data_IF_273952390457
#
_entry.id   IF_273952390457
#
_cell.length_a   1.000
_cell.length_b   1.000
_cell.length_c   1.000
_cell.angle_alpha   90.00
_cell.angle_beta   90.00
_cell.angle_gamma   90.00
#
_symmetry.space_group_name_H-M   'P 1'
#
loop_
_entity.id
_entity.type
_entity.pdbx_description
1 polymer ?
#
# COMPACT_ATOMS: atom_id res chain seq x y z
N UNK A 1 -12.16 16.84 20.14
CA UNK A 1 -11.44 15.47 18.88
C UNK A 1 -11.33 16.18 17.82
N UNK A 2 -10.46 15.63 16.93
CA UNK A 2 -10.46 16.35 15.33
C UNK A 2 -10.62 14.75 14.54
N UNK A 3 -11.06 15.20 13.35
CA UNK A 3 -11.71 14.42 12.21
C UNK A 3 -10.14 14.14 11.65
N UNK A 4 -9.64 13.04 11.16
CA UNK A 4 -8.46 12.66 10.69
C UNK A 4 -8.76 12.40 9.43
N UNK A 5 -9.36 13.19 8.22
CA UNK A 5 -9.72 12.61 7.03
C UNK A 5 -8.31 12.59 6.39
N UNK A 6 -7.22 13.32 6.19
CA UNK A 6 -6.54 12.90 5.39
C UNK A 6 -5.81 11.64 5.08
N UNK A 7 -5.83 10.80 6.67
CA UNK A 7 -5.51 9.48 6.21
C UNK A 7 -6.47 8.87 5.04
N UNK A 8 -7.51 9.57 4.81
CA UNK A 8 -8.02 8.73 3.55
C UNK A 8 -9.69 7.76 4.20
N UNK A 9 -9.92 7.87 5.43
CA UNK A 9 -10.36 6.92 6.39
C UNK A 9 -11.76 8.27 6.99
N UNK A 10 -13.11 7.37 6.54
CA UNK A 10 -13.57 8.60 6.89
C UNK A 10 -13.95 8.55 9.11
N UNK A 11 -14.02 7.39 10.00
CA UNK A 11 -13.83 6.98 10.73
C UNK A 11 -12.93 7.03 11.99
N UNK A 12 -11.93 7.70 11.27
CA UNK A 12 -10.62 8.29 12.31
C UNK A 12 -10.50 9.63 13.04
N UNK A 13 -10.92 9.51 14.13
CA UNK A 13 -10.95 10.63 15.03
C UNK A 13 -9.54 10.51 15.78
N UNK A 14 -8.94 11.92 16.22
CA UNK A 14 -7.98 11.72 17.38
C UNK A 14 -8.89 12.45 18.44
N UNK A 15 -8.46 12.12 19.50
CA UNK A 15 -8.77 12.80 20.97
C UNK A 15 -8.10 13.55 21.46
N UNK A 16 -6.84 13.45 21.32
CA UNK A 16 -5.38 13.82 21.83
C UNK A 16 -4.30 13.95 20.62
N UNK A 17 -3.14 14.20 20.89
CA UNK A 17 -1.94 14.10 19.96
C UNK A 17 -1.56 14.87 18.10
N UNK A 18 -2.98 16.28 18.73
CA UNK A 18 -2.59 16.98 17.92
C UNK A 18 -2.59 18.56 18.13
N UNK A 19 -2.37 19.38 17.72
CA UNK A 19 -2.17 21.04 18.12
C UNK A 19 -2.76 21.69 16.50
N UNK A 20 -3.78 23.05 17.18
CA UNK A 20 -3.95 23.85 16.04
C UNK A 20 -3.52 25.14 16.14
N UNK A 21 -2.85 25.19 14.79
CA UNK A 21 -1.86 26.03 14.69
C UNK A 21 -2.76 27.25 13.40
N UNK A 22 -2.21 28.94 13.82
CA UNK A 22 -2.87 29.58 13.17
C UNK A 22 -1.98 29.88 12.14
N UNK A 23 -1.61 30.18 10.77
CA UNK A 23 -1.17 30.40 9.57
C UNK A 23 -1.40 31.70 9.12
N UNK A 24 -0.53 32.10 8.27
CA UNK A 24 -1.00 33.40 7.06
C UNK A 24 -2.19 32.50 5.83
N UNK A 25 -2.44 31.35 5.92
CA UNK A 25 -3.05 30.71 5.03
C UNK A 25 -4.39 30.29 5.88
N UNK A 26 -4.52 30.70 6.45
CA UNK A 26 -5.51 29.90 7.52
C UNK A 26 -5.07 28.83 8.44
N UNK A 27 -6.03 28.53 9.57
CA UNK A 27 -6.04 27.36 10.16
C UNK A 27 -5.21 25.76 9.92
N UNK A 28 -4.35 25.54 10.36
CA UNK A 28 -3.51 23.92 10.26
C UNK A 28 -3.58 23.65 11.70
N UNK A 29 -3.29 22.25 11.13
CA UNK A 29 -3.21 21.16 12.31
C UNK A 29 -1.80 20.51 12.05
N UNK A 30 -1.17 20.46 12.85
CA UNK A 30 0.07 19.61 13.69
C UNK A 30 -0.23 18.40 14.60
N UNK A 31 0.24 17.16 13.61
CA UNK A 31 0.19 16.27 14.40
C UNK A 31 1.24 15.18 15.09
N UNK A 32 1.33 14.73 16.37
CA UNK A 32 2.10 14.42 16.85
C UNK A 32 2.72 13.06 16.21
N UNK A 33 4.00 12.88 16.37
CA UNK A 33 4.41 11.01 15.50
C UNK A 33 3.20 10.75 15.07
N UNK A 34 3.65 11.66 13.54
CA UNK A 34 2.47 10.85 12.51
C UNK A 34 2.73 9.74 11.82
N UNK A 35 3.77 9.11 11.66
CA UNK A 35 4.19 7.80 11.79
C UNK A 35 3.61 6.52 12.32
N UNK A 36 3.73 6.90 13.98
CA UNK A 36 3.13 5.98 14.91
C UNK A 36 1.59 6.10 14.62
N UNK A 37 0.89 7.06 14.19
CA UNK A 37 -0.40 7.34 14.26
C UNK A 37 -0.62 6.46 13.10
N UNK A 38 -0.34 6.28 11.39
CA UNK A 38 -0.31 5.92 10.56
C UNK A 38 -0.03 4.26 10.93
N UNK A 39 1.01 3.96 11.55
CA UNK A 39 1.18 2.66 12.12
C UNK A 39 0.20 2.10 13.20
N UNK A 40 -0.40 2.52 13.78
CA UNK A 40 -1.73 2.42 14.86
C UNK A 40 -2.66 1.98 14.00
N UNK A 41 -3.26 2.84 12.87
CA UNK A 41 -4.65 2.96 11.95
C UNK A 41 -4.28 1.57 11.14
N UNK A 42 -3.26 0.97 10.82
CA UNK A 42 -2.96 0.26 10.01
C UNK A 42 -3.21 -1.35 10.73
N UNK A 43 -2.49 -1.68 11.53
CA UNK A 43 -2.53 -2.42 12.53
C UNK A 43 -4.21 -2.42 12.89
N UNK A 44 -4.94 -1.17 13.79
CA UNK A 44 -6.47 -1.89 13.54
C UNK A 44 -7.11 -2.02 12.73
N UNK A 45 -7.01 -1.69 11.49
CA UNK A 45 -7.61 -1.75 10.14
C UNK A 45 -7.28 -3.51 9.85
N UNK A 46 -6.00 -3.87 9.89
CA UNK A 46 -5.66 -5.60 9.71
C UNK A 46 -6.22 -6.49 10.79
N UNK A 47 -6.51 -5.87 12.16
CA UNK A 47 -7.15 -6.58 12.94
C UNK A 47 -9.08 -7.07 12.69
N UNK A 48 -9.34 -5.92 12.06
CA UNK A 48 -10.98 -5.97 11.74
C UNK A 48 -11.11 -7.38 11.25
N UNK A 49 -12.30 -8.36 11.83
CA UNK A 49 -12.69 -9.33 11.28
C UNK A 49 -13.27 -8.95 10.12
N UNK A 50 -14.24 -7.90 10.05
CA UNK A 50 -14.62 -7.66 8.00
C UNK A 50 -13.86 -7.59 7.42
N UNK A 51 -14.19 -8.04 6.37
CA UNK A 51 -13.57 -7.80 4.56
C UNK A 51 -13.07 -6.10 4.98
N UNK A 52 -12.11 -6.17 4.02
CA UNK A 52 -11.59 -4.30 3.97
C UNK A 52 -12.86 -3.53 2.72
N UNK A 53 -13.09 -2.44 3.45
CA UNK A 53 -13.86 -1.43 2.51
C UNK A 53 -12.30 -0.79 1.11
N UNK A 54 -13.04 -0.93 -0.03
CA UNK A 54 -12.12 -0.35 -0.93
C UNK A 54 -11.60 1.14 -0.28
N UNK A 55 -11.76 1.67 0.45
CA UNK A 55 -11.06 2.92 1.55
C UNK A 55 -9.99 2.19 2.31
N UNK A 56 -9.85 1.26 3.22
CA UNK A 56 -8.87 0.48 3.73
C UNK A 56 -8.08 -0.22 2.99
N UNK A 57 -8.53 -0.80 2.10
CA UNK A 57 -7.49 -1.62 0.77
C UNK A 57 -6.53 -0.35 0.23
N UNK A 58 -7.03 0.68 0.46
CA UNK A 58 -6.57 2.26 -0.65
C UNK A 58 -5.35 2.43 0.46
N UNK A 59 -5.59 2.68 1.68
CA UNK A 59 -4.91 2.92 3.00
C UNK A 59 -3.83 1.84 2.95
N UNK A 60 -4.11 0.58 3.35
CA UNK A 60 -2.77 -0.30 3.84
C UNK A 60 -1.96 -0.63 2.17
N UNK A 61 -2.43 -0.49 1.21
CA UNK A 61 -1.62 -0.24 -0.31
C UNK A 61 -0.70 0.60 0.00
N UNK A 62 -0.93 2.19 0.28
CA UNK A 62 -0.68 3.19 0.02
C UNK A 62 0.87 3.22 1.37
N UNK A 63 0.35 3.09 2.58
CA UNK A 63 1.36 2.61 2.92
C UNK A 63 2.60 1.44 3.60
N UNK A 64 2.21 0.57 2.38
CA UNK A 64 3.31 0.21 1.80
C UNK A 64 3.74 0.04 0.46
N UNK A 65 3.86 1.45 0.01
CA UNK A 65 4.22 2.29 -0.61
C UNK A 65 4.06 1.51 -2.13
N UNK A 66 2.69 0.64 -2.17
CA UNK A 66 2.63 -0.11 -3.40
C UNK A 66 1.45 0.59 -4.71
N UNK A 67 2.04 0.86 -5.81
CA UNK A 67 0.97 1.32 -6.61
C UNK A 67 0.09 0.12 -7.29
N UNK A 68 -1.08 0.67 -7.48
CA UNK A 68 -1.99 0.02 -8.46
C UNK A 68 -1.85 -1.02 -9.17
N UNK A 69 -0.99 -0.96 -9.93
CA UNK A 69 -0.11 -1.98 -10.81
C UNK A 69 0.36 -2.86 -10.27
N UNK A 70 1.57 -2.80 -8.94
CA UNK A 70 2.00 -3.58 -8.67
C UNK A 70 1.38 -4.44 -7.07
N UNK A 71 0.20 -3.95 -6.61
CA UNK A 71 -0.94 -4.61 -6.07
C UNK A 71 -1.85 -5.46 -6.66
N UNK A 72 -2.13 -5.16 -8.16
CA UNK A 72 -2.78 -5.78 -9.11
C UNK A 72 -2.02 -7.40 -9.60
N UNK A 73 -0.74 -6.83 -10.08
CA UNK A 73 0.48 -7.85 -10.55
C UNK A 73 0.40 -9.74 -9.23
N UNK A 74 0.96 -8.45 -8.12
CA UNK A 74 0.48 -9.69 -6.94
C UNK A 74 -0.67 -10.75 -7.05
N UNK A 75 -1.52 -9.69 -7.31
CA UNK A 75 -3.33 -10.55 -6.92
C UNK A 75 -3.96 -11.18 -8.42
N UNK A 76 -3.06 -11.40 -9.76
CA UNK A 76 -3.49 -11.62 -10.94
C UNK A 76 -4.58 -10.49 -11.80
N UNK A 77 -4.51 -9.13 -11.38
CA UNK A 77 -5.37 -8.68 -11.46
C UNK A 77 -4.94 -6.56 -12.45
N UNK A 78 -5.45 -6.60 -13.24
CA UNK A 78 -4.98 -5.33 -13.75
C UNK A 78 -5.52 -3.89 -12.63
N UNK A 79 -4.18 -2.66 -13.10
CA UNK A 79 -4.20 -1.60 -12.16
C UNK A 79 -6.28 -1.31 -12.31
N UNK A 80 -6.48 -1.15 -13.20
CA UNK A 80 -8.17 -0.85 -13.44
C UNK A 80 -8.92 -1.32 -12.15
N UNK A 81 -8.95 -2.81 -11.84
CA UNK A 81 -9.48 -3.54 -11.27
C UNK A 81 -9.32 -3.20 -9.81
N UNK A 82 -7.70 -2.95 -9.20
CA UNK A 82 -7.87 -2.33 -8.15
C UNK A 82 -8.63 -0.84 -7.91
N UNK A 83 -8.16 -0.27 -8.64
CA UNK A 83 -8.89 1.06 -8.85
C UNK A 83 -10.44 1.22 -8.72
N UNK A 84 -11.23 -0.02 -9.42
CA UNK A 84 -12.34 0.34 -8.77
C UNK A 84 -12.93 -0.51 -7.70
N UNK A 85 -12.23 -0.85 -7.16
CA UNK A 85 -11.79 -1.95 -5.66
C UNK A 85 -11.83 -0.93 -4.72
N UNK A 86 -11.06 0.35 -5.00
CA UNK A 86 -10.83 1.03 -3.83
C UNK A 86 -12.29 2.38 -4.28
N UNK A 87 -12.72 1.99 -5.59
CA UNK A 87 -13.79 3.48 -5.15
C UNK A 87 -15.09 2.50 -5.10
N UNK A 88 -15.02 1.45 -4.97
CA UNK A 88 -16.44 0.56 -4.92
C UNK A 88 -17.07 0.46 -4.16
N UNK A 89 -18.19 0.50 -3.05
CA UNK A 89 -18.60 0.06 -1.86
C UNK A 89 -19.48 -0.87 -2.27
N UNK A 90 -19.78 -2.03 -1.18
CA UNK A 90 -20.60 -3.32 -0.75
C UNK A 90 -20.16 -4.73 -1.20
N UNK A 91 -20.77 -6.10 -0.84
CA UNK A 91 -19.79 -7.25 -0.51
C UNK A 91 -19.36 -7.53 -2.37
N UNK A 92 -20.23 -6.82 -3.38
CA UNK A 92 -19.61 -8.09 -4.81
C UNK A 92 -18.37 -7.41 -4.75
N UNK A 93 -17.46 -5.93 -4.44
CA UNK A 93 -16.35 -5.28 -4.36
C UNK A 93 -15.16 -6.40 -3.48
N UNK A 94 -16.07 -6.73 -2.44
CA UNK A 94 -15.40 -7.27 -1.09
C UNK A 94 -15.09 -8.58 -1.59
N UNK A 95 -16.19 -9.67 -2.04
CA UNK A 95 -15.46 -10.47 -2.49
C UNK A 95 -14.28 -10.99 -3.72
N UNK A 96 -14.63 -9.99 -4.67
CA UNK A 96 -13.91 -9.65 -5.65
C UNK A 96 -12.24 -9.44 -5.23
N UNK A 97 -11.99 -8.97 -3.91
CA UNK A 97 -10.50 -8.23 -3.20
C UNK A 97 -10.15 -9.75 -2.09
N UNK A 98 -10.90 -10.59 -1.97
CA UNK A 98 -10.33 -11.26 -1.21
C UNK A 98 -9.10 -12.06 -0.87
N UNK A 99 -8.54 -11.83 -1.86
CA UNK A 99 -7.21 -12.44 -2.18
C UNK A 99 -6.24 -11.17 -1.34
N UNK A 100 -6.41 -10.12 -2.29
CA UNK A 100 -5.54 -8.54 -2.22
C UNK A 100 -6.14 -8.29 -0.35
N UNK A 101 -7.24 -8.49 0.28
CA UNK A 101 -7.14 -8.14 1.46
C UNK A 101 -6.57 -9.53 2.31
N UNK A 102 -6.40 -10.61 2.05
CA UNK A 102 -5.35 -11.51 3.12
C UNK A 102 -4.06 -10.73 2.54
N UNK A 103 -3.79 -10.47 1.28
CA UNK A 103 -2.10 -10.42 0.98
C UNK A 103 -1.62 -8.87 2.20
N UNK A 104 -2.52 -8.16 1.42
CA UNK A 104 -2.41 -6.89 2.28
C UNK A 104 -2.45 -6.59 4.12
N UNK A 105 -3.07 -7.32 4.44
CA UNK A 105 -3.21 -7.71 5.93
C UNK A 105 -1.63 -7.91 6.64
N UNK A 106 -1.27 -9.53 5.39
CA UNK A 106 0.30 -10.15 6.12
C UNK A 106 1.35 -9.04 5.70
N UNK A 107 1.33 -8.59 4.11
CA UNK A 107 2.12 -7.85 4.09
C UNK A 107 2.47 -6.19 5.10
N UNK A 108 1.31 -5.77 5.62
CA UNK A 108 1.08 -4.99 6.57
C UNK A 108 1.52 -5.25 8.21
N UNK A 109 1.43 -6.07 8.45
CA UNK A 109 1.63 -6.55 9.96
C UNK A 109 3.42 -7.07 10.24
N UNK A 110 3.95 -7.53 8.83
CA UNK A 110 5.04 -8.23 8.68
C UNK A 110 6.05 -6.54 8.51
N UNK A 111 4.95 -5.99 8.13
CA UNK A 111 5.82 -3.96 7.38
C UNK A 111 6.01 -3.80 8.87
N UNK A 112 4.72 -2.99 9.88
CA UNK A 112 4.62 -2.83 10.87
C UNK A 112 5.68 -3.64 12.19
N UNK A 113 6.20 -4.99 11.92
CA UNK A 113 7.08 -5.66 12.74
C UNK A 113 8.09 -5.13 12.45
N UNK A 114 8.63 -4.75 11.64
CA UNK A 114 9.92 -4.18 11.33
C UNK A 114 10.91 -5.34 10.71
N UNK A 115 10.04 -6.32 9.86
CA UNK A 115 11.16 -7.09 9.40
C UNK A 115 11.41 -6.66 7.70
N UNK A 116 12.95 -6.35 7.58
CA UNK A 116 13.47 -6.07 6.45
C UNK A 116 13.39 -6.57 5.63
N UNK A 117 12.90 -8.14 5.21
CA UNK A 117 12.63 -8.48 3.86
C UNK A 117 11.43 -8.49 3.50
N UNK A 118 10.74 -8.19 4.21
CA UNK A 118 9.36 -8.03 3.13
C UNK A 118 9.48 -6.47 2.76
N UNK A 119 9.87 -5.58 3.15
CA UNK A 119 10.18 -4.15 2.66
C UNK A 119 10.52 -4.07 1.31
N UNK A 120 11.58 -4.83 1.54
CA UNK A 120 12.81 -5.28 0.46
C UNK A 120 12.02 -5.47 -0.92
N UNK A 121 11.73 -6.69 -0.66
CA UNK A 121 10.70 -7.46 -1.80
C UNK A 121 9.43 -6.37 -2.36
N UNK A 122 9.21 -5.10 -1.41
CA UNK A 122 8.06 -4.53 -1.65
C UNK A 122 8.83 -3.68 -2.71
N UNK A 123 10.04 -2.82 -2.09
CA UNK A 123 10.75 -2.19 -3.22
C UNK A 123 11.11 -2.83 -4.13
N UNK A 124 11.37 -3.81 -4.43
CA UNK A 124 11.85 -4.11 -5.48
C UNK A 124 10.69 -4.53 -6.70
N UNK A 125 9.51 -5.25 -6.16
CA UNK A 125 7.83 -4.85 -7.05
C UNK A 125 8.02 -3.52 -7.75
N UNK A 126 8.35 -2.60 -6.57
CA UNK A 126 8.02 -1.05 -7.16
C UNK A 126 9.37 -0.66 -8.18
N UNK A 127 10.40 -1.14 -8.00
CA UNK A 127 11.71 -0.86 -8.80
C UNK A 127 10.93 -1.39 -10.36
N UNK A 128 10.19 -2.75 -9.91
CA UNK A 128 9.95 -3.08 -11.01
C UNK A 128 9.21 -2.33 -12.63
N UNK A 129 8.24 -1.66 -11.91
CA UNK A 129 7.27 -0.74 -12.30
C UNK A 129 7.68 0.47 -13.26
N UNK A 130 9.17 0.67 -12.96
CA UNK A 130 10.29 1.76 -13.41
C UNK A 130 10.87 1.03 -14.57
N UNK A 131 11.34 0.03 -14.73
CA UNK A 131 12.00 -0.97 -16.07
C UNK A 131 11.21 -1.13 -17.27
N UNK A 132 11.69 -0.29 -18.14
CA UNK A 132 11.08 -0.57 -19.36
C UNK A 132 11.70 -2.24 -19.81
N UNK A 133 11.15 -3.36 -19.98
CA UNK A 133 11.86 -4.95 -20.56
C UNK A 133 12.78 -4.50 -21.31
N UNK A 134 14.29 -4.57 -20.68
CA UNK A 134 15.43 -4.65 -21.15
C UNK A 134 15.36 -6.04 -21.96
N UNK A 135 16.03 -5.76 -23.31
CA UNK A 135 15.67 -6.95 -23.59
C UNK A 135 16.79 -8.08 -23.37
N UNK A 136 16.70 -8.83 -23.02
CA UNK A 136 17.58 -9.76 -22.42
C UNK A 136 18.30 -10.51 -24.08
N UNK A 137 19.59 -10.49 -24.04
CA UNK A 137 20.68 -10.60 -25.33
C UNK A 137 21.52 -11.76 -24.52
N UNK A 138 21.80 -13.03 -25.22
CA UNK A 138 22.62 -14.08 -25.01
C UNK A 138 23.29 -14.39 -25.99
N UNK A 139 24.60 -14.54 -25.35
CA UNK A 139 25.58 -15.21 -26.58
C UNK A 139 26.06 -16.30 -25.99
N UNK A 140 26.46 -17.02 -27.15
CA UNK A 140 26.93 -18.72 -26.96
C UNK A 140 28.86 -18.13 -26.78
N UNK A 141 29.49 -18.55 -26.20
CA UNK A 141 30.76 -18.50 -25.39
C UNK A 141 31.38 -19.73 -25.17
N UNK A 142 32.34 -20.85 -26.16
CA UNK A 142 32.68 -22.07 -25.56
C UNK A 142 31.94 -23.62 -25.42
N UNK A 143 30.46 -23.51 -25.78
CA UNK A 143 29.64 -24.33 -25.51
C UNK A 143 28.63 -23.90 -24.41
N UNK A 144 28.74 -22.85 -23.47
CA UNK A 144 28.04 -22.13 -23.04
C UNK A 144 26.73 -20.80 -23.14
N UNK A 145 26.12 -20.80 -22.60
CA UNK A 145 25.11 -19.19 -22.81
C UNK A 145 25.72 -18.39 -21.78
N UNK A 146 25.66 -17.20 -22.29
CA UNK A 146 26.22 -16.20 -21.34
C UNK A 146 25.16 -14.83 -21.52
N UNK A 147 24.80 -13.99 -20.54
CA UNK A 147 23.88 -12.63 -20.53
C UNK A 147 25.16 -11.65 -21.47
N UNK A 148 24.52 -11.95 -22.58
CA UNK A 148 25.43 -10.76 -23.41
C UNK A 148 25.21 -9.65 -22.72
N UNK A 149 25.90 -8.05 -22.56
CA UNK A 149 26.04 -7.21 -21.55
C UNK A 149 25.47 -6.08 -22.95
N UNK A 150 24.21 -5.84 -22.89
CA UNK A 150 23.89 -4.80 -24.07
C UNK A 150 24.44 -3.40 -24.30
#
# INVERSE_FOLDING_TARGET
>A
MFQYASCGLPDVWLTNGYREIETPYGHAVSIENLEGLHRAIGLRVTESPKPLTGMELRFLRKELGLSQKSLGEMVGRDAQSIAIWEKGKGLKSQKAMKAADILLRVLYREHASGNGGIRSFIERLNALDRTEQERMQFEEVEGDWHLSAA
#
